data_IF_690952765231
#
_entry.id   IF_690952765231
#
_cell.length_a   1.000
_cell.length_b   1.000
_cell.length_c   1.000
_cell.angle_alpha   90.00
_cell.angle_beta   90.00
_cell.angle_gamma   90.00
#
_symmetry.space_group_name_H-M   'P 1'
#
loop_
_entity.id
_entity.type
_entity.pdbx_description
1 polymer ?
#
# COMPACT_ATOMS: atom_id res chain seq x y z
N UNK A 1 -57.26 58.76 -7.59
CA UNK A 1 -56.64 59.03 -6.11
C UNK A 1 -56.20 57.53 -5.84
N UNK A 2 -54.41 57.41 -5.87
CA UNK A 2 -53.72 56.61 -4.81
C UNK A 2 -54.03 54.76 -5.33
N UNK A 3 -53.26 53.69 -6.38
CA UNK A 3 -52.06 53.84 -6.39
C UNK A 3 -52.09 52.30 -5.61
N UNK A 4 -51.15 51.38 -6.08
CA UNK A 4 -50.38 50.35 -5.41
C UNK A 4 -51.08 48.37 -5.17
N UNK A 5 -50.70 47.88 -4.44
CA UNK A 5 -49.80 46.54 -5.92
C UNK A 5 -49.78 45.39 -6.09
N UNK A 6 -49.23 45.56 -7.26
CA UNK A 6 -49.41 43.80 -7.90
C UNK A 6 -48.69 42.54 -7.00
N UNK A 7 -49.55 41.37 -6.97
CA UNK A 7 -48.80 40.04 -7.02
C UNK A 7 -48.94 39.44 -7.97
N UNK A 8 -48.72 38.73 -8.82
CA UNK A 8 -49.05 37.95 -10.08
C UNK A 8 -48.74 36.53 -9.84
N UNK A 9 -48.65 35.44 -9.28
CA UNK A 9 -48.68 34.22 -8.99
C UNK A 9 -48.24 33.19 -10.59
N UNK A 10 -46.90 32.97 -10.59
CA UNK A 10 -46.45 31.95 -11.97
C UNK A 10 -46.29 30.81 -11.59
N UNK A 11 -46.59 29.75 -12.62
CA UNK A 11 -47.11 28.10 -12.30
C UNK A 11 -45.68 27.56 -12.38
N UNK A 12 -45.42 26.75 -11.65
CA UNK A 12 -44.48 26.01 -11.06
C UNK A 12 -43.43 25.04 -12.19
N UNK A 13 -42.30 24.98 -12.33
CA UNK A 13 -41.69 24.34 -13.39
C UNK A 13 -40.86 23.62 -12.39
N UNK A 14 -41.14 22.00 -13.06
CA UNK A 14 -40.21 21.05 -12.23
C UNK A 14 -39.58 20.90 -13.63
N UNK A 15 -37.69 20.39 -12.91
CA UNK A 15 -36.94 20.10 -14.25
C UNK A 15 -37.00 18.22 -14.38
N UNK A 16 -36.66 18.89 -15.38
CA UNK A 16 -36.65 17.31 -16.23
C UNK A 16 -35.67 16.26 -15.44
N UNK A 17 -36.20 14.79 -15.54
CA UNK A 17 -35.46 13.74 -14.83
C UNK A 17 -34.69 13.08 -16.12
N UNK A 18 -33.05 13.53 -15.65
CA UNK A 18 -32.19 12.48 -16.73
C UNK A 18 -32.22 11.06 -16.25
N UNK A 19 -32.02 9.92 -16.99
CA UNK A 19 -31.98 8.66 -16.88
C UNK A 19 -30.66 8.24 -16.60
N UNK A 20 -30.60 8.02 -15.27
CA UNK A 20 -29.48 7.50 -14.47
C UNK A 20 -29.12 6.03 -15.56
N UNK A 21 -27.74 6.40 -16.02
CA UNK A 21 -27.04 5.14 -16.34
C UNK A 21 -26.92 4.51 -15.00
N UNK A 22 -27.94 3.50 -15.13
CA UNK A 22 -27.40 1.75 -14.00
C UNK A 22 -26.11 1.60 -13.63
N UNK A 23 -25.76 2.09 -12.76
CA UNK A 23 -24.50 1.71 -12.35
C UNK A 23 -25.01 0.23 -12.20
N UNK A 24 -23.99 -1.07 -13.16
CA UNK A 24 -24.54 -2.21 -12.41
C UNK A 24 -23.83 -2.83 -11.53
N UNK A 25 -23.90 -2.90 -10.38
CA UNK A 25 -23.26 -3.40 -9.25
C UNK A 25 -22.59 -4.73 -9.71
N UNK A 26 -21.61 -4.84 -9.69
CA UNK A 26 -20.90 -6.41 -9.38
C UNK A 26 -20.41 -6.61 -8.18
N UNK A 27 -21.48 -7.28 -7.58
CA UNK A 27 -21.29 -7.85 -6.49
C UNK A 27 -20.62 -8.82 -6.53
N UNK A 28 -19.46 -9.61 -7.31
CA UNK A 28 -18.22 -10.41 -6.84
C UNK A 28 -17.50 -10.21 -5.25
N UNK A 29 -18.04 -10.10 -4.15
CA UNK A 29 -17.33 -10.78 -3.10
C UNK A 29 -16.00 -11.13 -3.33
N UNK A 30 -15.02 -10.61 -3.96
CA UNK A 30 -13.92 -11.36 -3.85
C UNK A 30 -12.98 -11.61 -2.31
N UNK A 31 -13.46 -12.64 -2.28
CA UNK A 31 -12.96 -13.66 -0.86
C UNK A 31 -11.60 -13.65 -1.65
N UNK A 32 -10.48 -12.90 -1.16
CA UNK A 32 -9.11 -13.51 -1.30
C UNK A 32 -8.73 -14.31 -0.53
N UNK A 33 -8.69 -15.74 -0.63
CA UNK A 33 -7.97 -16.71 -0.18
C UNK A 33 -7.01 -16.48 -0.68
N UNK A 34 -6.26 -16.40 0.61
CA UNK A 34 -4.90 -16.43 0.77
C UNK A 34 -4.29 -18.07 0.66
N UNK A 35 -3.93 -18.49 -0.60
CA UNK A 35 -3.26 -19.40 -0.94
C UNK A 35 -1.88 -19.25 -0.80
N UNK A 36 -0.77 -20.13 0.33
CA UNK A 36 0.18 -19.96 0.08
C UNK A 36 0.88 -19.94 -1.19
N UNK A 37 1.11 -19.23 -2.26
CA UNK A 37 2.70 -19.21 -3.20
C UNK A 37 3.65 -18.39 -2.92
N UNK A 38 4.54 -18.66 -3.74
CA UNK A 38 6.02 -18.45 -3.04
C UNK A 38 6.17 -16.65 -3.01
N UNK A 39 6.14 -16.10 -1.57
CA UNK A 39 6.82 -15.13 -1.27
C UNK A 39 8.22 -14.22 -2.16
N UNK A 40 8.21 -13.45 -2.41
CA UNK A 40 9.35 -12.87 -2.98
C UNK A 40 9.57 -11.95 -2.24
N UNK A 41 10.46 -12.35 -1.33
CA UNK A 41 11.39 -11.65 -0.33
C UNK A 41 12.73 -10.60 -0.30
N UNK A 42 12.49 -9.61 -0.65
CA UNK A 42 13.43 -7.96 -1.39
C UNK A 42 14.25 -8.42 0.21
N UNK A 43 14.54 -9.44 1.21
CA UNK A 43 15.20 -9.12 2.12
C UNK A 43 16.19 -10.12 2.34
N UNK A 44 17.35 -9.49 2.10
CA UNK A 44 19.00 -10.26 2.51
C UNK A 44 19.17 -10.29 3.94
N UNK A 45 18.84 -10.71 4.22
CA UNK A 45 19.01 -11.29 5.94
C UNK A 45 18.71 -12.27 6.18
N UNK A 46 19.61 -13.71 6.74
CA UNK A 46 19.13 -14.69 7.07
C UNK A 46 18.87 -14.94 8.85
N UNK A 47 18.11 -14.08 9.40
CA UNK A 47 17.89 -14.50 10.59
C UNK A 47 15.86 -14.38 10.96
N UNK A 48 16.02 -14.56 11.51
CA UNK A 48 14.35 -14.81 12.23
C UNK A 48 13.69 -13.30 12.62
N UNK A 49 14.81 -12.35 13.16
CA UNK A 49 14.59 -11.77 13.92
C UNK A 49 14.48 -10.20 12.98
N UNK A 50 13.99 -10.71 11.87
CA UNK A 50 13.99 -9.62 10.17
C UNK A 50 12.58 -9.76 9.75
N UNK A 51 12.12 -10.05 11.07
CA UNK A 51 10.16 -9.80 11.07
C UNK A 51 9.61 -9.44 11.78
N UNK A 52 8.05 -8.40 11.53
CA UNK A 52 7.59 -7.79 12.44
C UNK A 52 7.01 -8.78 13.72
N UNK A 53 7.19 -9.94 13.40
CA UNK A 53 6.65 -11.23 14.31
C UNK A 53 5.13 -10.95 14.72
N UNK A 54 5.03 -11.98 15.63
CA UNK A 54 3.57 -11.91 16.39
C UNK A 54 2.70 -10.45 16.77
N UNK A 55 3.73 -9.56 17.13
CA UNK A 55 3.26 -8.30 17.53
C UNK A 55 2.82 -7.37 16.09
N UNK A 56 2.35 -7.87 14.95
CA UNK A 56 2.27 -6.83 13.91
C UNK A 56 0.78 -6.83 13.58
N UNK A 57 0.57 -5.46 12.62
CA UNK A 57 -1.15 -5.38 12.49
C UNK A 57 -1.20 -4.64 11.19
N UNK A 58 -2.54 -4.55 10.18
CA UNK A 58 -2.57 -3.89 9.02
C UNK A 58 -2.15 -2.74 9.43
N UNK A 59 -1.77 -1.43 9.04
CA UNK A 59 -1.47 0.04 8.95
C UNK A 59 -2.43 0.75 7.99
N UNK A 60 -2.35 0.12 7.04
CA UNK A 60 -2.85 0.64 5.64
C UNK A 60 -2.83 -0.47 4.64
N UNK A 61 -3.66 0.04 3.18
CA UNK A 61 -3.65 -0.63 2.40
C UNK A 61 -3.59 0.26 1.02
N UNK A 62 -3.62 0.15 0.36
CA UNK A 62 -4.03 1.06 -1.30
C UNK A 62 -4.20 0.22 -2.12
N UNK A 63 -4.85 0.42 -3.21
CA UNK A 63 -4.84 -0.38 -5.04
C UNK A 63 -4.24 0.37 -5.83
N UNK A 64 -3.59 -0.06 -6.12
CA UNK A 64 -2.79 0.92 -7.56
C UNK A 64 -3.52 0.12 -9.17
N UNK A 65 -3.29 1.13 -10.00
CA UNK A 65 -3.69 0.90 -11.43
C UNK A 65 -3.26 1.60 -12.12
N UNK A 66 -2.07 0.65 -12.91
CA UNK A 66 -1.12 1.31 -13.67
C UNK A 66 -1.54 1.05 -15.12
N UNK A 67 -2.09 1.94 -15.54
CA UNK A 67 -3.06 1.75 -17.01
C UNK A 67 -1.50 2.27 -17.86
N UNK A 68 -1.87 2.20 -19.36
CA UNK A 68 -0.87 2.27 -20.56
C UNK A 68 -0.49 3.61 -20.19
N UNK A 69 1.02 4.34 -20.29
CA UNK A 69 1.17 5.21 -20.39
C UNK A 69 1.06 5.98 -18.74
N UNK A 70 1.28 5.01 -17.46
CA UNK A 70 1.27 5.50 -16.34
C UNK A 70 2.94 5.76 -15.66
N UNK A 71 2.66 6.83 -15.33
CA UNK A 71 4.66 7.53 -15.22
C UNK A 71 4.72 6.92 -13.29
N UNK A 72 5.62 6.15 -13.36
CA UNK A 72 6.11 5.42 -12.33
C UNK A 72 6.37 6.63 -11.02
N UNK A 73 6.92 5.90 -9.89
CA UNK A 73 7.39 6.64 -8.54
C UNK A 73 8.98 7.16 -8.53
N UNK A 74 9.72 7.71 -8.59
CA UNK A 74 10.63 8.04 -8.35
C UNK A 74 11.37 6.86 -7.32
N UNK A 75 12.88 6.90 -7.41
CA UNK A 75 13.25 6.06 -5.95
C UNK A 75 12.66 6.62 -5.00
N UNK A 76 12.16 6.13 -4.15
CA UNK A 76 12.04 6.50 -2.11
C UNK A 76 12.42 5.15 -1.55
N UNK A 77 12.06 5.23 -0.35
CA UNK A 77 11.88 5.00 0.53
C UNK A 77 10.39 4.88 1.14
N UNK A 78 9.67 3.99 2.03
CA UNK A 78 8.17 4.27 2.32
C UNK A 78 8.50 4.97 3.82
N UNK A 79 8.97 4.08 4.76
CA UNK A 79 9.42 5.25 5.70
C UNK A 79 10.18 4.07 6.48
N UNK A 80 11.37 5.57 7.15
CA UNK A 80 11.98 5.77 8.06
C UNK A 80 11.96 6.79 9.15
N UNK A 81 12.18 6.72 10.45
CA UNK A 81 11.67 6.93 11.81
C UNK A 81 12.73 8.31 11.66
N UNK A 82 14.03 8.00 10.99
CA UNK A 82 14.87 8.78 11.30
C UNK A 82 16.49 8.72 10.09
N UNK A 83 17.48 9.39 9.57
CA UNK A 83 17.94 9.26 9.10
C UNK A 83 19.21 8.58 10.37
N UNK A 84 20.16 7.45 10.21
CA UNK A 84 21.23 6.86 10.63
C UNK A 84 22.62 7.22 10.11
N UNK A 85 23.60 7.70 10.39
CA UNK A 85 25.06 7.04 10.12
C UNK A 85 25.13 5.85 9.90
N UNK A 86 25.69 5.54 8.77
CA UNK A 86 26.28 4.63 8.52
C UNK A 86 27.26 4.00 8.99
N UNK A 87 27.64 4.43 10.17
CA UNK A 87 28.79 3.79 11.31
C UNK A 87 27.81 3.29 11.72
N UNK A 88 26.83 3.48 12.44
CA UNK A 88 25.53 2.31 13.16
C UNK A 88 25.50 1.11 12.47
N UNK A 89 25.07 0.84 11.02
CA UNK A 89 24.19 0.08 9.73
C UNK A 89 25.61 -0.91 10.02
N UNK A 90 27.26 -0.49 10.02
CA UNK A 90 28.07 -1.66 9.31
C UNK A 90 28.27 -2.24 10.96
N UNK A 91 28.12 -1.80 12.02
CA UNK A 91 28.39 -2.41 13.41
C UNK A 91 27.48 -3.72 13.42
N UNK A 92 27.88 -4.72 13.42
CA UNK A 92 27.51 -5.83 13.47
C UNK A 92 26.43 -6.03 15.36
N UNK A 93 26.62 -5.44 15.90
CA UNK A 93 25.99 -4.96 17.60
C UNK A 93 24.84 -4.68 17.24
N UNK A 94 24.80 -3.60 16.11
CA UNK A 94 23.68 -2.65 15.39
C UNK A 94 22.51 -3.40 14.95
N UNK A 95 21.34 -3.33 15.33
CA UNK A 95 20.55 -4.00 14.39
C UNK A 95 19.25 -2.99 14.44
N UNK A 96 18.98 -2.18 13.03
CA UNK A 96 17.51 -1.37 12.92
C UNK A 96 16.42 -2.54 12.69
N UNK A 97 15.56 -2.25 13.82
CA UNK A 97 14.77 -2.76 13.98
C UNK A 97 13.43 -2.32 12.99
N UNK A 98 12.90 -3.27 11.72
CA UNK A 98 11.79 -3.34 11.07
C UNK A 98 10.11 -2.70 11.62
N UNK A 99 10.37 -1.38 11.35
CA UNK A 99 8.85 -1.17 12.12
C UNK A 99 7.71 -1.15 11.06
N UNK A 100 7.57 -0.84 9.61
CA UNK A 100 6.63 -1.39 9.20
C UNK A 100 7.63 -2.07 7.47
N UNK A 101 6.68 -3.37 7.12
CA UNK A 101 6.87 -4.10 6.19
C UNK A 101 5.79 -3.44 5.16
N UNK A 102 6.47 -3.22 3.79
CA UNK A 102 4.89 -3.79 3.12
C UNK A 102 4.94 -4.93 1.83
N UNK A 103 3.91 -5.42 2.16
CA UNK A 103 3.51 -6.46 1.42
C UNK A 103 2.42 -6.15 -0.24
N UNK A 104 2.79 -6.40 -1.19
CA UNK A 104 2.52 -6.32 -2.65
C UNK A 104 1.88 -7.09 -3.46
N UNK A 105 0.89 -7.84 -3.16
CA UNK A 105 0.14 -8.58 -3.83
C UNK A 105 -0.47 -8.40 -5.07
N UNK A 106 0.34 -8.98 -6.39
CA UNK A 106 0.29 -8.69 -7.78
C UNK A 106 -0.98 -9.64 -8.79
N UNK A 107 -1.91 -8.90 -9.13
CA UNK A 107 -3.16 -9.67 -9.54
C UNK A 107 -2.80 -9.45 -11.21
N UNK A 108 -1.82 -9.62 -11.80
CA UNK A 108 -1.20 -9.71 -13.33
C UNK A 108 -0.48 -10.20 -13.23
N UNK A 109 0.47 -10.54 -14.43
CA UNK A 109 1.44 -11.33 -14.58
C UNK A 109 2.55 -10.24 -15.04
N UNK A 110 3.42 -9.94 -14.20
CA UNK A 110 4.79 -8.48 -14.72
C UNK A 110 5.61 -9.27 -15.51
N UNK A 111 5.93 -8.66 -16.38
CA UNK A 111 6.93 -8.56 -17.14
C UNK A 111 8.15 -7.20 -17.31
N UNK A 112 8.99 -7.12 -17.75
CA UNK A 112 9.66 -5.68 -17.94
C UNK A 112 8.85 -4.45 -18.17
N UNK A 113 8.30 -4.65 -18.88
CA UNK A 113 7.42 -3.33 -19.81
C UNK A 113 5.99 -3.09 -19.01
N UNK A 114 5.54 -3.90 -18.18
CA UNK A 114 4.00 -3.70 -17.56
C UNK A 114 4.47 -3.13 -15.98
N UNK A 115 5.16 -2.11 -15.71
CA UNK A 115 5.50 -1.62 -14.84
C UNK A 115 5.76 -2.33 -13.76
N UNK A 116 7.33 -2.75 -13.17
CA UNK A 116 7.48 -3.88 -12.32
C UNK A 116 8.19 -2.61 -11.12
N UNK A 117 7.57 -3.06 -10.10
CA UNK A 117 8.51 -2.84 -8.94
C UNK A 117 9.74 -2.66 -8.97
N UNK A 118 10.49 -1.88 -8.70
CA UNK A 118 12.00 -2.16 -9.15
C UNK A 118 12.82 -1.94 -7.35
N UNK A 119 13.35 -2.47 -6.94
CA UNK A 119 14.13 -2.58 -5.76
C UNK A 119 16.14 -2.42 -5.95
N UNK A 120 16.75 -1.46 -4.78
CA UNK A 120 17.87 -1.71 -4.74
C UNK A 120 18.32 -2.86 -3.72
N UNK A 121 18.84 -3.91 -4.10
CA UNK A 121 19.28 -4.83 -3.31
C UNK A 121 20.11 -4.24 -2.19
N UNK A 122 19.95 -4.63 -0.96
CA UNK A 122 20.92 -3.77 0.50
C UNK A 122 20.69 -2.69 0.77
N UNK A 123 19.57 -2.19 0.13
CA UNK A 123 19.31 -0.03 0.48
C UNK A 123 18.69 0.08 1.14
N UNK A 124 18.49 -0.82 2.30
CA UNK A 124 17.63 -1.01 3.40
C UNK A 124 18.61 -0.63 4.47
N UNK A 125 19.81 -0.74 4.31
CA UNK A 125 21.27 -0.58 4.96
C UNK A 125 21.51 0.74 4.80
N UNK A 126 20.97 1.20 4.10
CA UNK A 126 21.62 3.16 3.38
C UNK A 126 21.41 3.67 4.66
N UNK A 127 20.51 3.81 5.44
CA UNK A 127 19.94 4.59 6.70
C UNK A 127 19.62 5.97 6.28
N UNK A 128 19.38 6.31 4.99
CA UNK A 128 18.77 8.05 4.74
C UNK A 128 17.58 6.86 3.58
N UNK A 129 16.81 8.60 3.57
CA UNK A 129 16.46 8.39 1.66
C UNK A 129 17.59 8.57 0.88
N UNK A 130 17.24 8.43 -0.74
CA UNK A 130 18.03 8.46 -1.86
C UNK A 130 17.95 9.93 -1.85
N UNK A 131 19.42 10.23 -2.44
CA UNK A 131 19.33 11.36 -2.76
C UNK A 131 18.85 11.99 -4.29
N UNK A 132 18.56 13.10 -4.99
CA UNK A 132 18.29 13.44 -6.13
C UNK A 132 19.44 13.31 -7.26
N UNK A 133 18.73 12.39 -8.25
CA UNK A 133 19.94 11.53 -9.54
C UNK A 133 20.46 10.13 -8.92
N UNK A 134 20.75 9.78 -7.31
CA UNK A 134 21.42 8.70 -6.87
C UNK A 134 19.60 7.70 -7.49
N UNK A 135 20.50 6.51 -8.40
CA UNK A 135 20.40 5.61 -9.28
C UNK A 135 20.82 3.85 -8.56
N UNK A 136 21.81 3.90 -7.45
CA UNK A 136 22.33 3.24 -7.24
C UNK A 136 22.72 2.59 -5.51
N UNK A 137 23.18 1.79 -5.06
CA UNK A 137 23.42 1.71 -3.30
C UNK A 137 24.59 0.92 -3.56
N UNK A 138 25.68 0.91 -3.12
CA UNK A 138 26.97 -0.34 -2.62
C UNK A 138 26.87 -0.74 -4.10
N UNK A 139 27.25 -0.07 -5.35
CA UNK A 139 27.64 -0.85 -6.95
C UNK A 139 26.29 -1.96 -7.09
N UNK A 140 24.96 -1.61 -6.49
CA UNK A 140 23.58 -2.14 -6.66
C UNK A 140 22.97 -1.20 -7.79
N UNK A 141 22.61 -1.21 -8.27
CA UNK A 141 21.32 -0.41 -9.59
C UNK A 141 20.00 -1.12 -9.17
N UNK A 142 19.00 -0.73 -9.86
CA UNK A 142 17.42 -1.04 -9.86
C UNK A 142 17.01 -2.17 -10.46
N UNK A 143 16.68 -3.18 -9.36
CA UNK A 143 16.09 -4.38 -10.38
C UNK A 143 14.85 -4.49 -10.44
N UNK A 144 14.32 -5.15 -11.77
CA UNK A 144 12.73 -5.16 -11.65
C UNK A 144 12.59 -6.30 -11.05
N UNK A 145 11.51 -6.20 -10.62
CA UNK A 145 10.62 -7.24 -9.93
C UNK A 145 9.46 -8.17 -11.11
N UNK A 146 10.18 -8.91 -11.31
CA UNK A 146 9.04 -9.94 -12.59
C UNK A 146 8.40 -11.17 -11.37
N UNK A 147 7.10 -11.47 -11.74
CA UNK A 147 6.48 -12.42 -10.69
C UNK A 147 4.84 -12.42 -11.69
N UNK A 148 4.40 -13.64 -11.10
CA UNK A 148 3.17 -14.05 -11.27
C UNK A 148 2.10 -13.52 -11.02
N UNK A 149 0.96 -13.54 -11.66
CA UNK A 149 -0.08 -13.43 -11.08
C UNK A 149 -0.31 -14.10 -9.57
N UNK A 150 -0.76 -13.33 -8.29
CA UNK A 150 -1.08 -13.93 -7.15
C UNK A 150 0.61 -13.87 -6.50
N UNK A 151 1.60 -13.62 -7.00
CA UNK A 151 3.10 -13.64 -6.20
C UNK A 151 2.57 -12.40 -5.67
N UNK A 152 3.87 -12.84 -4.31
CA UNK A 152 3.93 -11.54 -3.25
C UNK A 152 5.24 -10.78 -3.04
N UNK A 153 5.44 -10.10 -3.29
CA UNK A 153 6.63 -9.02 -2.95
C UNK A 153 6.25 -8.31 -1.61
N UNK A 154 7.39 -8.83 -0.52
CA UNK A 154 7.47 -8.24 0.28
C UNK A 154 8.66 -7.44 0.96
N UNK A 155 8.50 -6.17 0.98
CA UNK A 155 9.70 -5.47 1.21
C UNK A 155 9.61 -4.65 2.46
N UNK A 156 10.92 -4.24 2.99
CA UNK A 156 10.83 -3.52 4.01
C UNK A 156 10.50 -1.97 3.76
N UNK A 157 10.27 -1.26 4.84
CA UNK A 157 10.02 0.49 4.26
C UNK A 157 11.06 1.09 3.94
N UNK A 158 12.14 0.63 4.83
CA UNK A 158 13.74 1.00 4.56
C UNK A 158 14.35 1.18 3.19
N UNK A 159 13.74 0.21 2.65
CA UNK A 159 14.53 -0.51 1.43
C UNK A 159 14.20 0.80 0.35
N UNK A 160 15.12 0.95 -0.48
CA UNK A 160 15.11 2.00 -1.84
C UNK A 160 14.39 0.82 -2.90
N UNK A 161 13.40 1.73 -3.46
CA UNK A 161 12.51 0.85 -4.49
C UNK A 161 11.78 2.27 -5.15
N UNK A 162 11.29 1.96 -6.48
CA UNK A 162 10.60 2.40 -7.56
C UNK A 162 9.41 1.86 -8.23
N UNK A 163 8.50 2.51 -8.22
CA UNK A 163 7.27 2.08 -9.34
C UNK A 163 7.87 2.23 -11.15
N UNK A 164 7.97 1.42 -11.64
CA UNK A 164 8.09 1.65 -12.97
C UNK A 164 7.21 2.16 -14.12
N UNK A 165 7.46 2.75 -14.90
CA UNK A 165 6.16 3.44 -16.46
C UNK A 165 5.63 2.10 -16.70
N UNK A 166 4.59 2.16 -17.00
CA UNK A 166 3.87 1.25 -18.15
C UNK A 166 4.23 1.34 -19.58
N UNK A 167 5.31 0.81 -19.98
CA UNK A 167 5.68 0.86 -21.40
C UNK A 167 4.24 0.34 -22.32
N UNK A 168 3.51 -0.61 -22.03
CA UNK A 168 2.32 -1.51 -22.47
C UNK A 168 1.27 -0.44 -23.34
N UNK A 169 0.61 -0.87 -24.82
CA UNK A 169 0.17 -0.16 -25.07
C UNK A 169 -1.37 -0.44 -25.10
N UNK A 170 -1.89 -1.30 -24.06
CA UNK A 170 -3.02 -2.49 -23.91
C UNK A 170 -2.97 -2.82 -22.79
N UNK A 171 -2.40 -3.17 -21.87
CA UNK A 171 -2.12 -3.35 -20.96
C UNK A 171 -1.99 -2.61 -19.46
N UNK A 172 -3.17 -3.35 -18.67
CA UNK A 172 -3.08 -2.00 -16.96
C UNK A 172 -2.71 -3.68 -15.83
N UNK A 173 -1.88 -2.90 -15.09
CA UNK A 173 -0.98 -3.91 -13.73
C UNK A 173 -2.50 -3.34 -12.56
N UNK A 174 -2.76 -4.03 -12.06
CA UNK A 174 -3.71 -3.86 -10.38
C UNK A 174 -2.93 -4.42 -9.83
N UNK A 175 -2.30 -3.63 -8.45
CA UNK A 175 -1.86 -4.24 -7.74
C UNK A 175 -2.21 -3.87 -6.46
N UNK A 176 -2.17 -4.25 -5.16
CA UNK A 176 -2.70 -3.92 -4.14
C UNK A 176 -1.60 -4.36 -3.09
N UNK A 177 -1.58 -3.15 -2.61
CA UNK A 177 -0.23 -2.88 -1.08
C UNK A 177 -0.77 -2.69 -0.05
N UNK A 178 -0.16 -3.48 0.53
CA UNK A 178 -0.80 -3.89 2.54
C UNK A 178 0.03 -3.31 3.33
N UNK A 179 0.39 -2.51 4.03
CA UNK A 179 1.13 -2.03 5.34
C UNK A 179 1.27 -2.85 6.52
N UNK A 180 2.07 -3.60 6.96
CA UNK A 180 1.99 -4.18 8.36
C UNK A 180 3.22 -3.28 9.19
N UNK A 181 2.41 -2.56 10.62
CA UNK A 181 3.66 -2.22 10.96
C UNK A 181 3.53 -3.12 12.43
N UNK A 182 4.51 -2.69 13.44
CA UNK A 182 4.47 -2.76 14.33
C UNK A 182 3.20 -2.69 14.93
N UNK A 183 3.03 -3.58 16.73
CA UNK A 183 1.72 -2.57 17.34
C UNK A 183 1.38 -1.52 17.52
N UNK A 184 2.86 -0.55 18.04
CA UNK A 184 3.17 0.87 18.47
C UNK A 184 2.33 1.77 16.76
N UNK A 185 2.82 1.32 15.90
CA UNK A 185 2.33 2.07 14.59
C UNK A 185 1.15 2.35 14.79
N UNK A 186 0.56 3.38 14.36
CA UNK A 186 -0.93 4.04 14.87
C UNK A 186 -1.47 3.03 12.76
N UNK A 187 -2.91 2.73 13.25
CA UNK A 187 -3.09 2.48 11.80
C UNK A 187 -3.30 3.68 11.13
N UNK A 188 -3.71 3.80 9.39
CA UNK A 188 -3.90 4.90 8.98
C UNK A 188 -5.23 4.58 8.27
N UNK A 189 -6.29 4.47 8.16
CA UNK A 189 -7.39 4.53 7.53
C UNK A 189 -7.80 5.73 7.60
N UNK A 190 -8.33 6.28 6.65
CA UNK A 190 -8.77 7.36 6.35
C UNK A 190 -10.67 6.71 6.10
N UNK A 191 -11.69 7.43 6.40
CA UNK A 191 -11.24 8.64 7.57
C UNK A 191 -10.90 8.63 8.82
N UNK A 192 -9.92 9.25 9.46
CA UNK A 192 -9.60 8.35 10.41
C UNK A 192 -10.17 8.45 11.71
N UNK A 193 -11.07 9.08 12.20
CA UNK A 193 -11.83 9.87 13.66
C UNK A 193 -13.34 8.68 13.12
N UNK A 194 -13.54 8.27 12.15
CA UNK A 194 -14.91 8.04 11.69
C UNK A 194 -14.82 6.29 10.82
N UNK A 195 -13.75 5.88 10.56
CA UNK A 195 -13.31 4.60 9.87
C UNK A 195 -13.57 3.22 11.00
N UNK A 196 -14.17 2.33 10.36
CA UNK A 196 -14.63 1.15 11.19
C UNK A 196 -14.48 0.32 10.16
N UNK A 197 -14.02 -0.88 10.52
CA UNK A 197 -13.93 -2.31 10.00
C UNK A 197 -15.47 -2.93 9.70
N UNK A 198 -15.70 -3.27 8.10
CA UNK A 198 -17.04 -3.61 7.79
C UNK A 198 -17.37 -4.93 9.10
N UNK A 199 -18.60 -5.21 9.84
CA UNK A 199 -18.66 -6.29 10.76
C UNK A 199 -18.67 -7.70 10.23
N UNK A 200 -19.13 -7.51 8.92
CA UNK A 200 -19.36 -8.94 8.71
C UNK A 200 -17.75 -9.53 8.08
N UNK A 201 -17.13 -8.36 8.01
CA UNK A 201 -15.52 -8.77 7.93
C UNK A 201 -14.61 -9.66 8.78
N UNK A 202 -15.05 -8.48 10.15
CA UNK A 202 -14.83 -9.24 11.34
C UNK A 202 -15.27 -10.49 12.14
N UNK A 203 -16.39 -10.63 11.76
CA UNK A 203 -17.29 -12.15 12.12
C UNK A 203 -16.82 -13.10 11.19
N UNK A 204 -16.35 -12.59 10.01
CA UNK A 204 -15.31 -13.74 9.09
C UNK A 204 -14.58 -14.14 9.55
N UNK A 205 -13.25 -13.33 10.15
CA UNK A 205 -12.02 -13.33 10.30
C UNK A 205 -11.46 -14.57 11.61
N UNK A 206 -10.65 -14.91 11.66
CA UNK A 206 -10.25 -16.16 12.21
C UNK A 206 -9.69 -15.42 13.25
N UNK A 207 -8.96 -15.67 14.41
CA UNK A 207 -8.29 -14.72 15.68
C UNK A 207 -7.23 -14.24 14.96
N UNK A 208 -5.99 -14.93 14.09
CA UNK A 208 -4.95 -14.66 13.63
C UNK A 208 -5.21 -13.44 12.58
N UNK A 209 -6.10 -13.16 12.13
CA UNK A 209 -6.88 -12.17 11.22
C UNK A 209 -7.37 -11.13 12.02
N UNK A 210 -8.28 -11.15 13.20
CA UNK A 210 -8.39 -10.05 14.17
C UNK A 210 -7.25 -9.58 15.12
N UNK A 211 -6.11 -10.48 15.06
CA UNK A 211 -4.89 -9.82 15.87
C UNK A 211 -4.11 -8.87 14.20
N UNK A 212 -4.30 -9.52 13.12
CA UNK A 212 -3.93 -8.59 12.43
C UNK A 212 -4.59 -7.10 11.77
N UNK A 213 -5.60 -6.99 12.37
CA UNK A 213 -6.85 -6.14 12.03
C UNK A 213 -6.44 -5.04 13.29
N UNK A 214 -5.59 -5.26 14.40
CA UNK A 214 -5.64 -4.81 15.09
C UNK A 214 -6.34 -5.34 16.91
N UNK A 215 -6.91 -6.08 16.53
CA UNK A 215 -7.06 -7.16 18.14
C UNK A 215 -6.08 -7.69 19.17
N UNK A 216 -5.56 -6.85 19.30
CA UNK A 216 -4.38 -7.63 20.44
C UNK A 216 -4.44 -7.92 21.51
N UNK A 217 -3.66 -8.65 22.53
CA UNK A 217 -3.91 -8.23 23.64
C UNK A 217 -3.50 -8.00 24.66
N UNK A 218 -4.41 -6.81 25.47
CA UNK A 218 -4.17 -5.80 26.65
C UNK A 218 -2.65 -5.80 26.73
N UNK A 219 -2.29 -4.44 26.58
CA UNK A 219 -0.92 -4.05 27.26
C UNK A 219 -0.72 -2.63 27.49
N UNK A 220 0.46 -2.18 27.40
CA UNK A 220 0.58 -0.50 28.00
C UNK A 220 0.22 0.47 26.92
N UNK A 221 -0.70 1.39 27.69
CA UNK A 221 -1.31 2.56 26.69
C UNK A 221 -2.95 1.98 25.87
N UNK A 222 -3.42 0.79 26.32
CA UNK A 222 -5.01 0.90 25.91
C UNK A 222 -6.05 0.97 26.84
#
# INVERSE_FOLDING_TARGET
>A
MGHRANRSGAPGNRPAQTPALGLQRCHRSLQMRFQPRPILVAISGRGRRDRTGDDCHVIGQTAWRCHPGFIGAPLHLDYLPMALPPSLLVDPAFELPMQICTAQFYLDDIDADLSPTRVIPGSHRAGRAPVAGETQWSGHAAQPVLCRAGDVLVLRSELWHAGSDNQTADRTRYLLQVHYGRRMVAQKFSPYLHWQFNPAVLAAASPRQRRLLGEHQEAEYD
#
